data_IF_520224756888
#
_entry.id   IF_520224756888
#
_cell.length_a   1.000
_cell.length_b   1.000
_cell.length_c   1.000
_cell.angle_alpha   90.00
_cell.angle_beta   90.00
_cell.angle_gamma   90.00
#
_symmetry.space_group_name_H-M   'P 1'
#
loop_
_entity.id
_entity.type
_entity.pdbx_description
1 polymer ?
#
# COMPACT_ATOMS: atom_id res chain seq x y z
N UNK A 1 -18.97 -0.45 -10.52
CA UNK A 1 -17.85 -1.44 -10.74
C UNK A 1 -17.83 -1.11 -12.53
N UNK A 2 -18.99 -0.37 -13.23
CA UNK A 2 -18.44 -0.76 -14.90
C UNK A 2 -17.12 0.52 -14.69
N UNK A 3 -17.19 1.24 -14.12
CA UNK A 3 -16.05 2.34 -14.57
C UNK A 3 -14.71 1.73 -14.29
N UNK A 4 -15.08 0.76 -13.54
CA UNK A 4 -13.12 -0.25 -13.16
C UNK A 4 -12.76 -0.69 -14.65
N UNK A 5 -13.97 -1.29 -15.42
CA UNK A 5 -13.50 -2.43 -16.74
C UNK A 5 -13.54 -1.64 -17.72
N UNK A 6 -13.67 -0.14 -17.82
CA UNK A 6 -13.51 0.57 -19.02
C UNK A 6 -12.36 0.98 -18.83
N UNK A 7 -11.68 0.95 -17.63
CA UNK A 7 -10.23 1.80 -17.53
C UNK A 7 -9.45 0.23 -17.81
N UNK A 8 -9.31 -0.66 -18.29
CA UNK A 8 -8.54 -1.81 -18.66
C UNK A 8 -8.04 -1.61 -20.10
N UNK A 9 -8.53 -0.98 -20.76
CA UNK A 9 -8.74 -1.66 -22.28
C UNK A 9 -7.69 -0.51 -23.23
N UNK A 10 -6.25 0.24 -23.17
CA UNK A 10 -5.62 0.71 -24.03
C UNK A 10 -4.11 0.33 -23.72
N UNK A 11 -3.95 -0.20 -25.01
CA UNK A 11 -2.42 -0.95 -25.17
C UNK A 11 -1.00 0.48 -25.71
N UNK A 12 -0.67 0.62 -24.56
CA UNK A 12 0.60 1.54 -25.22
C UNK A 12 1.45 1.28 -23.77
N UNK A 13 2.59 1.50 -24.62
CA UNK A 13 3.91 2.00 -23.37
C UNK A 13 4.71 0.40 -22.58
N UNK A 14 6.01 -0.54 -23.30
CA UNK A 14 6.49 -1.27 -22.52
C UNK A 14 6.59 -0.61 -21.38
N UNK A 15 6.52 -0.83 -19.87
CA UNK A 15 6.92 -0.83 -18.36
C UNK A 15 8.05 -0.27 -18.55
N UNK A 16 8.82 0.98 -18.31
CA UNK A 16 9.78 1.24 -18.29
C UNK A 16 10.39 1.20 -16.74
N UNK A 17 11.15 -0.25 -16.71
CA UNK A 17 11.80 -0.83 -15.28
C UNK A 17 12.60 0.08 -14.86
N UNK A 18 13.33 0.91 -15.75
CA UNK A 18 14.55 2.10 -14.93
C UNK A 18 13.53 3.06 -14.01
N UNK A 19 12.98 3.51 -14.33
CA UNK A 19 11.57 4.66 -14.12
C UNK A 19 10.85 3.73 -12.51
N UNK A 20 10.63 2.74 -13.06
CA UNK A 20 9.88 1.88 -11.70
C UNK A 20 10.63 1.73 -10.46
N UNK A 21 12.07 1.42 -10.76
CA UNK A 21 13.75 1.11 -9.26
C UNK A 21 13.83 2.78 -9.46
N UNK A 22 14.08 3.76 -9.91
CA UNK A 22 14.10 5.21 -9.72
C UNK A 22 13.26 5.26 -8.82
N UNK A 23 12.35 5.53 -9.09
CA UNK A 23 11.20 5.79 -8.59
C UNK A 23 10.97 5.51 -7.42
N UNK A 24 11.26 4.15 -7.17
CA UNK A 24 10.84 3.18 -5.79
C UNK A 24 12.02 3.37 -5.10
N UNK A 25 13.50 3.62 -5.22
CA UNK A 25 15.02 3.85 -4.78
C UNK A 25 15.00 5.42 -4.01
N UNK A 26 14.66 6.38 -4.96
CA UNK A 26 14.47 7.64 -4.45
C UNK A 26 12.91 8.01 -3.50
N UNK A 27 12.02 7.56 -3.18
CA UNK A 27 11.32 7.66 -2.34
C UNK A 27 11.75 6.53 -1.37
N UNK A 28 12.34 6.20 -1.03
CA UNK A 28 12.83 5.05 0.36
C UNK A 28 14.14 6.10 1.05
N UNK A 29 14.80 6.30 -0.26
CA UNK A 29 16.23 7.31 0.33
C UNK A 29 16.01 8.55 0.65
N UNK A 30 14.84 9.01 -0.11
CA UNK A 30 15.28 11.08 0.13
C UNK A 30 13.81 11.21 -0.01
N UNK A 31 12.81 10.53 0.56
CA UNK A 31 11.33 10.96 0.91
C UNK A 31 11.26 12.39 0.83
N UNK A 32 11.55 12.93 1.57
CA UNK A 32 11.05 14.54 1.30
C UNK A 32 11.42 15.38 0.30
N UNK A 33 11.99 14.88 -0.61
CA UNK A 33 13.06 15.25 -2.10
C UNK A 33 12.09 15.14 -2.86
N UNK A 34 11.53 13.37 -2.77
CA UNK A 34 10.92 12.76 -3.73
C UNK A 34 9.36 13.09 -3.76
N UNK A 35 8.91 13.71 -2.39
CA UNK A 35 7.69 13.97 -2.47
C UNK A 35 7.26 15.34 -2.49
N UNK A 36 8.28 16.10 -2.81
CA UNK A 36 8.46 17.59 -3.49
C UNK A 36 7.90 17.14 -5.03
N UNK A 37 8.83 16.61 -5.37
CA UNK A 37 9.06 16.24 -6.88
C UNK A 37 7.24 15.70 -7.00
N UNK A 38 6.87 15.13 -6.93
CA UNK A 38 5.94 13.73 -6.81
C UNK A 38 4.93 15.02 -6.58
N UNK A 39 4.88 16.03 -5.55
CA UNK A 39 3.58 17.13 -5.36
C UNK A 39 3.53 17.85 -6.97
N UNK A 40 4.81 17.96 -7.49
CA UNK A 40 4.58 19.04 -8.71
C UNK A 40 4.31 18.03 -9.94
N UNK A 41 3.79 16.80 -9.76
CA UNK A 41 4.30 15.96 -11.05
C UNK A 41 2.17 16.07 -11.35
N UNK A 42 2.02 15.85 -12.81
CA UNK A 42 0.63 15.69 -13.34
C UNK A 42 0.64 14.20 -13.12
N UNK A 43 -0.04 13.42 -12.65
CA UNK A 43 0.39 12.24 -12.16
C UNK A 43 -1.62 11.58 -12.96
N UNK A 44 -1.31 10.27 -14.00
CA UNK A 44 -2.49 9.92 -14.07
C UNK A 44 -2.63 8.33 -13.20
N UNK A 45 -3.92 8.82 -12.65
CA UNK A 45 -4.00 7.64 -11.88
C UNK A 45 -4.10 6.03 -12.69
N UNK A 46 -4.80 5.81 -14.01
CA UNK A 46 -4.36 4.72 -14.43
C UNK A 46 -3.05 4.19 -14.68
N UNK A 47 -2.07 5.16 -15.07
CA UNK A 47 -0.73 5.38 -15.31
C UNK A 47 0.16 4.03 -13.99
N UNK A 48 -0.32 5.11 -13.25
CA UNK A 48 0.26 5.02 -11.55
C UNK A 48 -0.34 3.80 -11.47
N UNK A 49 -1.31 3.13 -11.39
CA UNK A 49 -2.06 1.91 -10.99
C UNK A 49 -1.04 0.92 -11.56
N UNK A 50 -0.86 0.93 -12.62
CA UNK A 50 -0.08 -0.03 -13.95
C UNK A 50 0.97 -0.19 -14.12
N UNK A 51 1.43 0.91 -14.14
CA UNK A 51 3.31 0.77 -14.29
C UNK A 51 3.67 1.07 -12.78
N UNK A 52 2.96 1.12 -11.92
CA UNK A 52 3.73 0.70 -10.23
C UNK A 52 3.22 0.19 -9.66
N UNK A 53 2.22 0.10 -9.06
CA UNK A 53 1.09 -0.48 -7.84
C UNK A 53 1.24 -2.07 -8.48
N UNK A 54 0.61 -2.41 -9.46
CA UNK A 54 0.88 -3.47 -10.09
C UNK A 54 2.04 -4.23 -9.94
N UNK A 55 3.29 -3.79 -10.45
CA UNK A 55 4.11 -4.59 -10.92
C UNK A 55 4.34 -5.24 -9.38
N UNK A 56 4.07 -3.85 -8.27
CA UNK A 56 4.53 -4.88 -7.04
C UNK A 56 4.10 -5.86 -6.56
N UNK A 57 2.82 -5.54 -6.88
CA UNK A 57 1.58 -6.69 -6.66
C UNK A 57 2.30 -7.98 -6.94
N UNK A 58 2.35 -8.18 -8.40
CA UNK A 58 2.67 -8.98 -8.72
C UNK A 58 4.04 -9.79 -8.36
N UNK A 59 5.17 -8.83 -8.09
CA UNK A 59 5.59 -9.05 -7.10
C UNK A 59 6.01 -10.46 -5.71
N UNK A 60 4.82 -9.53 -4.97
CA UNK A 60 4.39 -10.24 -4.39
C UNK A 60 3.76 -11.73 -4.26
N UNK A 61 2.73 -11.54 -5.29
CA UNK A 61 2.55 -13.15 -5.82
C UNK A 61 3.73 -14.36 -5.97
N UNK A 62 4.54 -13.11 -7.15
CA UNK A 62 5.98 -14.37 -7.83
C UNK A 62 6.28 -14.76 -6.60
N UNK A 63 6.84 -13.78 -5.77
CA UNK A 63 7.87 -14.29 -4.56
C UNK A 63 7.19 -15.45 -3.13
N UNK A 64 5.71 -15.25 -3.41
CA UNK A 64 5.09 -16.16 -2.95
C UNK A 64 5.08 -17.88 -3.46
N UNK A 65 4.99 -17.97 -4.83
CA UNK A 65 5.27 -19.13 -5.62
C UNK A 65 6.74 -19.45 -5.41
N UNK A 66 7.82 -18.43 -5.32
CA UNK A 66 8.92 -18.93 -5.06
C UNK A 66 9.39 -19.44 -3.97
N UNK A 67 8.95 -18.72 -2.86
CA UNK A 67 8.66 -19.23 -1.81
C UNK A 67 8.62 -21.18 -1.12
N UNK A 68 7.11 -20.62 -2.11
CA UNK A 68 6.46 -22.22 -1.91
C UNK A 68 7.48 -23.68 -2.50
N UNK A 69 8.14 -23.26 -3.93
CA UNK A 69 8.98 -23.73 -4.07
C UNK A 69 9.95 -23.96 -4.09
N UNK A 70 10.98 -22.99 -3.09
CA UNK A 70 12.02 -22.88 -2.44
C UNK A 70 12.02 -23.95 -1.11
N UNK A 71 10.93 -24.25 -0.73
CA UNK A 71 10.21 -25.11 0.37
C UNK A 71 9.71 -26.08 0.52
N UNK A 72 9.71 -26.62 -1.13
CA UNK A 72 9.02 -27.59 -1.62
C UNK A 72 9.12 -29.01 -0.34
N UNK A 73 10.42 -28.83 -0.13
CA UNK A 73 10.36 -30.04 0.66
C UNK A 73 9.77 -30.22 2.04
N UNK A 74 10.00 -29.03 2.58
CA UNK A 74 9.78 -28.80 4.35
C UNK A 74 7.96 -28.94 3.98
N UNK A 75 7.54 -28.10 3.29
CA UNK A 75 5.99 -27.95 3.41
C UNK A 75 5.59 -28.95 2.88
N UNK A 76 6.00 -29.28 1.79
CA UNK A 76 5.11 -30.97 0.76
C UNK A 76 4.06 -29.99 -0.25
N UNK A 77 3.77 -28.90 -0.22
CA UNK A 77 2.88 -28.14 -1.12
C UNK A 77 2.02 -29.01 -2.01
N UNK A 78 0.71 -29.18 -1.91
CA UNK A 78 -0.09 -29.81 -3.36
C UNK A 78 0.06 -28.86 -4.39
N UNK A 79 -0.17 -29.38 -5.82
CA UNK A 79 -0.25 -29.03 -6.95
C UNK A 79 -1.12 -27.37 -6.82
N UNK A 80 -2.17 -28.20 -6.29
CA UNK A 80 -3.39 -27.00 -6.55
C UNK A 80 -3.03 -25.58 -5.06
N UNK A 81 -2.26 -26.17 -4.08
CA UNK A 81 -2.48 -24.98 -3.14
C UNK A 81 -0.80 -24.50 -3.82
N UNK A 82 0.38 -24.74 -4.84
CA UNK A 82 0.88 -23.94 -5.91
C UNK A 82 0.07 -23.39 -6.56
N UNK A 83 -0.71 -23.40 -7.25
CA UNK A 83 -1.64 -22.72 -8.13
C UNK A 83 -2.20 -21.27 -7.51
N UNK A 84 -3.27 -21.94 -5.80
CA UNK A 84 -4.28 -21.04 -5.08
C UNK A 84 -3.52 -20.20 -4.43
N UNK A 85 -2.47 -20.27 -3.56
CA UNK A 85 -1.80 -19.87 -2.90
C UNK A 85 -1.02 -18.53 -3.21
N UNK A 86 -0.52 -18.43 -4.11
CA UNK A 86 -0.02 -17.46 -5.65
C UNK A 86 -1.04 -16.21 -5.57
N UNK A 87 -2.52 -17.00 -6.26
CA UNK A 87 -3.88 -15.94 -6.38
C UNK A 87 -4.43 -15.40 -5.85
N UNK A 88 -4.46 -16.17 -4.54
CA UNK A 88 -4.91 -15.71 -2.99
C UNK A 88 -3.98 -14.36 -2.54
N UNK A 89 -2.60 -14.25 -2.31
CA UNK A 89 -2.26 -13.51 -1.87
C UNK A 89 -2.26 -12.53 -2.96
N UNK A 90 -2.11 -12.92 -4.52
CA UNK A 90 -2.81 -11.62 -5.46
C UNK A 90 -4.03 -10.90 -4.91
N UNK A 91 -5.04 -11.56 -5.08
CA UNK A 91 -6.01 -10.87 -4.71
C UNK A 91 -6.39 -10.45 -3.29
N UNK A 92 -5.83 -10.82 -2.26
CA UNK A 92 -5.34 -9.75 -1.11
C UNK A 92 -4.86 -8.38 -0.90
N UNK A 93 -3.82 -8.85 -1.63
CA UNK A 93 -2.64 -7.59 -1.97
C UNK A 93 -3.73 -6.35 -2.41
N UNK A 94 -4.53 -6.77 -3.30
CA UNK A 94 -5.13 -5.98 -4.54
C UNK A 94 -6.39 -5.31 -3.54
N UNK A 95 -7.10 -6.49 -3.06
CA UNK A 95 -7.90 -5.87 -2.08
C UNK A 95 -7.48 -4.66 -1.07
N UNK A 96 -6.35 -5.01 -0.19
CA UNK A 96 -5.31 -4.32 0.69
C UNK A 96 -5.76 -3.27 0.20
N UNK A 97 -4.83 -2.72 -1.03
CA UNK A 97 -4.40 -1.69 -1.94
C UNK A 97 -5.53 -0.52 -1.89
N UNK A 98 -6.89 -1.62 -2.89
CA UNK A 98 -7.83 -0.83 -2.65
C UNK A 98 -8.94 -0.19 -1.60
N UNK A 99 -8.48 -0.70 -0.45
CA UNK A 99 -9.52 -0.58 0.87
C UNK A 99 -8.75 0.52 1.06
N UNK A 100 -7.09 0.68 1.25
CA UNK A 100 -6.46 1.50 1.57
C UNK A 100 -6.77 2.98 0.74
N UNK A 101 -6.50 2.67 -0.04
CA UNK A 101 -7.17 3.68 -0.94
C UNK A 101 -8.33 4.79 -0.25
N UNK A 102 -9.31 4.14 -0.61
CA UNK A 102 -10.72 4.18 -0.17
C UNK A 102 -10.92 4.75 1.41
N UNK A 103 -9.87 4.14 2.38
CA UNK A 103 -10.05 5.22 3.77
C UNK A 103 -9.03 6.03 3.50
N UNK A 104 -8.11 6.46 2.86
CA UNK A 104 -7.40 7.36 2.63
C UNK A 104 -8.24 8.40 2.09
N UNK A 105 -8.83 8.14 1.16
CA UNK A 105 -9.77 9.55 0.46
C UNK A 105 -10.88 9.55 1.70
N UNK A 106 -11.52 9.19 1.78
CA UNK A 106 -12.81 8.75 3.26
C UNK A 106 -12.39 9.49 4.38
N UNK A 107 -11.07 9.52 4.82
CA UNK A 107 -10.50 10.13 5.71
C UNK A 107 -9.94 11.73 5.22
N UNK A 108 -9.53 11.93 3.93
CA UNK A 108 -9.43 13.46 3.29
C UNK A 108 -10.18 13.66 3.37
N UNK A 109 -11.65 13.81 3.09
CA UNK A 109 -12.53 14.40 2.83
C UNK A 109 -13.49 15.00 4.21
N UNK A 110 -13.03 14.25 5.41
CA UNK A 110 -13.00 14.47 6.76
C UNK A 110 -12.09 15.78 7.54
N UNK A 111 -10.72 15.46 7.11
CA UNK A 111 -9.66 16.35 7.51
C UNK A 111 -9.46 17.35 6.47
N UNK A 112 -9.42 16.81 5.30
CA UNK A 112 -8.63 18.08 3.95
C UNK A 112 -9.79 19.01 3.31
N UNK A 113 -9.13 20.15 3.16
CA UNK A 113 -9.96 21.11 2.84
C UNK A 113 -10.42 20.35 1.31
N UNK A 114 -9.56 19.77 0.29
CA UNK A 114 -9.09 20.02 -1.22
C UNK A 114 -8.73 18.37 -1.64
N UNK A 115 -9.24 17.53 -0.13
CA UNK A 115 -9.09 16.03 -0.88
C UNK A 115 -9.27 15.66 -1.78
N UNK A 116 -8.04 15.40 -3.06
CA UNK A 116 -8.54 14.61 -4.23
C UNK A 116 -8.68 13.42 -4.07
N UNK A 117 -9.04 12.20 -5.37
CA UNK A 117 -8.84 11.12 -4.94
C UNK A 117 -7.74 10.16 -5.47
N UNK A 118 -7.20 11.12 -6.24
CA UNK A 118 -5.91 11.29 -7.15
C UNK A 118 -4.87 11.59 -5.69
N UNK A 119 -4.97 12.49 -5.30
CA UNK A 119 -4.42 12.53 -4.13
C UNK A 119 -3.99 11.49 -3.24
N UNK A 120 -5.01 10.66 -2.56
CA UNK A 120 -5.34 9.43 -1.98
C UNK A 120 -4.77 7.98 -2.62
N UNK A 121 -5.16 8.33 -3.89
CA UNK A 121 -3.96 7.36 -4.92
C UNK A 121 -2.62 7.63 -4.60
N UNK A 122 -2.38 8.52 -4.88
CA UNK A 122 -0.73 8.69 -4.87
C UNK A 122 -0.29 8.22 -3.92
N UNK A 123 -1.00 9.22 -2.57
CA UNK A 123 -0.32 8.76 -0.95
C UNK A 123 0.07 7.35 -0.65
N UNK A 124 -1.14 6.59 -0.68
CA UNK A 124 -1.23 5.17 -1.19
C UNK A 124 0.06 4.48 -1.57
N UNK A 125 -0.03 4.86 -2.79
CA UNK A 125 1.06 3.99 -4.03
C UNK A 125 2.28 4.30 -3.23
N UNK A 126 2.59 5.02 -3.05
CA UNK A 126 4.04 5.56 -2.27
C UNK A 126 4.35 4.65 -1.91
N UNK A 127 3.30 5.09 -0.29
CA UNK A 127 3.72 4.86 0.74
C UNK A 127 3.40 3.25 1.32
N UNK A 128 2.82 2.48 0.32
CA UNK A 128 2.69 1.20 0.50
C UNK A 128 3.85 0.03 -0.09
N UNK A 129 4.40 1.13 -0.81
CA UNK A 129 5.58 0.32 -1.39
C UNK A 129 6.58 -0.54 -0.93
N UNK A 130 6.49 -0.11 0.16
CA UNK A 130 7.99 -0.56 0.91
C UNK A 130 7.47 -1.93 2.06
N UNK A 131 6.26 -1.65 2.23
CA UNK A 131 5.19 -2.58 2.70
C UNK A 131 5.35 -3.85 1.81
N UNK A 132 4.59 -3.63 0.24
CA UNK A 132 4.89 -4.95 -0.30
C UNK A 132 5.78 -4.83 -0.75
N UNK A 133 7.34 -4.73 -0.34
CA UNK A 133 8.41 -5.19 -0.62
C UNK A 133 9.05 -5.66 0.28
N UNK A 134 8.64 -5.44 1.87
CA UNK A 134 9.13 -5.74 3.02
C UNK A 134 8.16 -6.94 2.82
N UNK A 135 6.78 -7.38 2.46
CA UNK A 135 6.02 -8.37 1.97
C UNK A 135 6.73 -9.84 1.34
N UNK A 136 7.17 -9.24 0.16
CA UNK A 136 7.69 -9.88 -0.97
C UNK A 136 9.33 -10.79 -0.46
N UNK A 137 9.71 -9.96 0.39
CA UNK A 137 10.90 -10.52 1.18
C UNK A 137 10.48 -11.73 1.93
N UNK A 138 9.46 -11.56 2.83
CA UNK A 138 9.04 -12.02 3.86
C UNK A 138 7.97 -13.58 3.54
N UNK A 139 7.79 -13.75 2.22
CA UNK A 139 7.15 -14.51 1.25
C UNK A 139 8.10 -15.66 0.77
N UNK A 140 9.61 -15.02 1.00
CA UNK A 140 10.24 -16.35 0.07
C UNK A 140 10.83 -17.31 1.26
N UNK A 141 10.80 -16.99 2.43
CA UNK A 141 11.39 -17.80 3.53
C UNK A 141 10.54 -17.47 5.09
N UNK A 142 9.87 -18.36 5.37
CA UNK A 142 9.04 -17.89 6.79
C UNK A 142 10.13 -17.30 7.78
N UNK A 143 11.20 -17.65 7.72
CA UNK A 143 12.21 -16.96 9.45
C UNK A 143 12.27 -15.26 9.38
N UNK A 144 11.87 -14.81 7.63
CA UNK A 144 11.96 -13.85 7.52
C UNK A 144 10.96 -12.24 7.37
N UNK A 145 9.56 -13.55 8.46
CA UNK A 145 8.60 -12.54 8.78
C UNK A 145 9.31 -11.20 9.62
N UNK A 146 10.22 -11.32 10.32
CA UNK A 146 10.56 -9.78 11.23
C UNK A 146 10.99 -8.75 10.37
N UNK A 147 11.14 -9.06 8.74
CA UNK A 147 11.58 -8.02 8.05
C UNK A 147 10.32 -7.41 7.58
N UNK A 148 8.91 -8.02 8.23
CA UNK A 148 7.86 -7.20 8.15
C UNK A 148 7.82 -6.17 9.09
N UNK A 149 8.71 -5.22 9.80
CA UNK A 149 9.01 -4.23 10.58
C UNK A 149 9.23 -3.25 9.53
N UNK A 150 10.22 -3.53 8.38
CA UNK A 150 10.56 -2.74 7.73
C UNK A 150 9.41 -2.31 6.90
N UNK A 151 7.96 -2.91 6.69
CA UNK A 151 6.62 -2.05 6.24
C UNK A 151 6.66 -0.96 7.16
N UNK A 152 6.67 -1.03 8.97
CA UNK A 152 6.53 0.41 9.52
C UNK A 152 7.10 1.92 8.48
N UNK A 153 8.18 1.31 7.85
CA UNK A 153 8.86 2.58 7.79
C UNK A 153 7.57 3.02 6.46
N UNK A 154 6.80 2.47 6.10
CA UNK A 154 5.64 2.81 5.18
C UNK A 154 4.88 4.08 6.15
N UNK A 155 4.72 4.02 7.33
CA UNK A 155 4.10 4.98 7.40
C UNK A 155 4.96 6.47 7.65
N UNK A 156 6.36 6.25 7.97
CA UNK A 156 6.68 7.33 7.90
C UNK A 156 7.09 8.00 6.44
N UNK A 157 7.03 7.43 5.50
CA UNK A 157 6.53 7.55 4.02
C UNK A 157 5.27 8.71 4.06
N UNK A 158 4.22 7.56 4.12
CA UNK A 158 2.69 8.30 4.35
C UNK A 158 2.39 9.25 4.97
N UNK A 159 3.39 9.51 6.15
CA UNK A 159 3.10 10.73 7.38
C UNK A 159 3.79 12.25 6.38
N UNK A 160 5.51 11.50 5.53
CA UNK A 160 5.65 13.09 4.82
C UNK A 160 4.89 13.38 3.94
N UNK A 161 4.95 12.56 2.80
CA UNK A 161 3.70 12.69 1.64
C UNK A 161 2.23 13.46 2.45
N UNK A 162 1.86 13.00 3.46
CA UNK A 162 0.49 13.94 3.94
C UNK A 162 1.42 15.48 4.31
N UNK A 163 2.02 15.24 4.51
CA UNK A 163 2.28 16.95 4.62
C UNK A 163 2.89 17.57 3.60
N UNK A 164 2.80 16.95 2.86
CA UNK A 164 3.35 17.63 1.51
C UNK A 164 2.07 17.87 0.39
N UNK A 165 1.59 16.88 0.24
CA UNK A 165 0.13 16.18 -0.52
C UNK A 165 -1.28 16.79 -0.26
N UNK A 166 -1.23 16.98 0.89
CA UNK A 166 -2.72 17.16 1.70
C UNK A 166 -2.63 18.48 2.25
N UNK A 167 -3.45 19.48 1.71
CA UNK A 167 -3.54 20.82 2.73
C UNK A 167 -4.13 20.36 3.63
N UNK A 168 -4.05 20.07 4.57
CA UNK A 168 -4.77 20.11 5.95
C UNK A 168 -5.16 21.52 6.62
N UNK A 169 -4.36 21.97 6.18
CA UNK A 169 -4.20 23.61 6.27
C UNK A 169 -5.21 24.19 5.60
N UNK A 170 -6.35 24.66 6.19
CA UNK A 170 -6.46 25.94 6.00
C UNK A 170 -5.79 26.88 4.85
N UNK A 171 -5.79 26.90 3.61
CA UNK A 171 -4.82 28.44 2.39
C UNK A 171 -4.67 29.21 3.45
N UNK A 172 -5.86 29.72 4.47
CA UNK A 172 -6.12 30.89 5.15
C UNK A 172 -5.03 30.65 6.49
N UNK A 173 -4.63 29.84 6.92
CA UNK A 173 -4.10 29.80 8.16
C UNK A 173 -2.45 29.89 7.65
N UNK A 174 -2.15 28.95 6.58
CA UNK A 174 -0.75 28.96 5.77
C UNK A 174 -0.39 30.40 5.64
N UNK A 175 -1.47 31.17 5.10
CA UNK A 175 -1.04 32.42 4.80
C UNK A 175 -0.77 33.67 6.35
N UNK A 176 -1.62 32.84 7.62
CA UNK A 176 -1.52 33.68 8.59
C UNK A 176 0.37 33.42 8.95
N UNK A 177 0.40 32.07 8.72
CA UNK A 177 1.68 31.48 9.00
C UNK A 177 2.85 32.65 8.88
N UNK A 178 2.80 32.77 7.30
CA UNK A 178 4.10 33.65 6.24
C UNK A 178 3.38 34.67 6.44
N UNK A 179 2.43 35.42 6.90
CA UNK A 179 1.85 37.12 7.41
C UNK A 179 2.85 37.65 8.28
N UNK A 180 3.73 36.96 9.11
CA UNK A 180 4.28 37.69 10.30
C UNK A 180 3.37 38.03 11.20
N UNK A 181 2.69 37.49 11.31
CA UNK A 181 1.90 37.22 12.80
C UNK A 181 2.49 36.76 13.91
N UNK A 182 2.42 37.30 14.89
CA UNK A 182 2.88 37.34 16.67
C UNK A 182 3.50 35.89 16.86
N UNK A 183 4.59 35.57 17.44
CA UNK A 183 5.14 34.57 17.89
C UNK A 183 4.44 33.65 18.22
N UNK A 184 3.52 34.30 19.46
CA UNK A 184 3.01 32.71 20.13
C UNK A 184 1.52 32.51 19.40
N UNK A 185 1.07 33.28 18.20
CA UNK A 185 0.14 32.75 17.50
C UNK A 185 0.25 31.57 16.92
N UNK A 186 1.58 31.84 16.25
CA UNK A 186 2.19 31.23 14.82
C UNK A 186 2.72 29.53 15.63
N UNK A 187 3.05 29.67 17.59
CA UNK A 187 3.48 28.53 17.97
C UNK A 187 2.33 27.62 18.14
N UNK A 188 0.99 28.42 18.83
CA UNK A 188 -0.48 27.22 18.80
C UNK A 188 -1.06 27.00 17.83
N UNK A 189 -0.57 27.77 16.44
CA UNK A 189 -1.42 27.48 15.05
C UNK A 189 -0.44 26.18 14.83
N UNK A 190 0.80 26.58 14.51
CA UNK A 190 2.11 25.17 13.94
C UNK A 190 1.35 23.44 14.90
N UNK A 191 0.91 24.08 16.22
CA UNK A 191 1.14 22.61 17.31
C UNK A 191 -0.74 22.45 17.13
N UNK A 192 -1.96 23.04 16.39
CA UNK A 192 -2.87 22.43 16.54
C UNK A 192 -2.55 22.08 14.81
N UNK A 193 -1.97 22.58 13.78
CA UNK A 193 -1.94 22.17 12.65
C UNK A 193 -1.50 19.99 12.50
N UNK A 194 -0.30 20.36 13.93
CA UNK A 194 0.81 18.85 13.57
C UNK A 194 -0.42 18.12 14.22
N UNK A 195 -0.91 18.77 15.34
CA UNK A 195 -2.05 17.62 16.05
C UNK A 195 -2.90 16.59 15.01
N UNK A 196 -3.41 17.63 14.04
CA UNK A 196 -4.40 17.02 12.79
C UNK A 196 -4.01 16.33 12.12
N UNK A 197 -2.91 16.42 11.67
CA UNK A 197 -1.81 15.70 10.86
C UNK A 197 -1.78 14.25 11.47
N UNK A 198 -0.73 14.54 12.55
CA UNK A 198 -1.07 13.35 13.56
C UNK A 198 -2.06 11.97 13.74
N UNK A 199 -3.28 12.97 13.82
CA UNK A 199 -4.60 12.12 13.91
C UNK A 199 -4.82 11.34 12.76
N UNK A 200 -4.47 12.30 11.83
CA UNK A 200 -5.53 12.09 10.69
C UNK A 200 -4.35 10.74 9.98
N UNK A 201 -2.66 10.94 10.16
CA UNK A 201 -2.11 9.78 9.73
C UNK A 201 -2.13 9.12 10.58
N UNK A 202 -2.14 8.72 11.93
CA UNK A 202 -2.85 7.67 12.72
C UNK A 202 -3.44 6.87 12.61
N UNK A 203 -4.76 7.31 12.37
CA UNK A 203 -6.24 7.17 12.08
C UNK A 203 -5.87 5.85 10.88
N UNK A 204 -4.99 6.73 10.01
CA UNK A 204 -4.71 5.89 8.28
C UNK A 204 -4.47 4.53 8.79
N UNK A 205 -3.04 4.97 9.65
CA UNK A 205 -2.08 3.90 9.80
C UNK A 205 -2.94 2.76 10.52
N UNK A 206 -3.84 3.05 11.68
CA UNK A 206 -4.50 1.92 12.29
C UNK A 206 -5.69 1.10 11.45
N UNK A 207 -6.31 1.94 10.58
CA UNK A 207 -7.32 1.67 9.88
C UNK A 207 -6.71 0.54 8.96
N UNK A 208 -5.41 0.92 7.93
CA UNK A 208 -4.71 -0.01 7.38
C UNK A 208 -4.43 -1.31 7.95
N UNK A 209 -3.70 -0.96 9.29
CA UNK A 209 -3.26 -2.23 10.43
C UNK A 209 -4.12 -3.05 10.38
N UNK A 210 -5.62 -2.44 10.46
CA UNK A 210 -6.76 -3.70 10.86
C UNK A 210 -6.51 -3.75 9.58
N UNK A 211 -7.40 -3.27 8.53
CA UNK A 211 -7.73 -3.81 7.14
C UNK A 211 -6.75 -5.02 6.82
N UNK A 212 -5.36 -4.78 6.77
CA UNK A 212 -4.36 -6.13 6.67
C UNK A 212 -4.87 -6.69 7.54
N UNK A 213 -4.60 -7.14 9.15
CA UNK A 213 -5.14 -7.53 10.06
C UNK A 213 -6.34 -9.06 9.75
N UNK A 214 -7.15 -8.01 9.46
CA UNK A 214 -8.28 -8.92 8.72
C UNK A 214 -8.41 -9.76 7.67
N UNK A 215 -7.71 -9.27 6.54
CA UNK A 215 -7.47 -9.72 5.09
C UNK A 215 -6.47 -11.55 5.77
N UNK A 216 -5.44 -10.74 6.03
CA UNK A 216 -4.27 -11.84 6.98
C UNK A 216 -5.59 -13.08 7.49
N UNK A 217 -6.36 -12.63 8.45
CA UNK A 217 -6.87 -13.89 8.76
C UNK A 217 -7.73 -14.50 7.77
N UNK A 218 -8.64 -13.68 7.28
CA UNK A 218 -9.20 -14.35 6.14
C UNK A 218 -8.44 -15.31 5.31
N UNK A 219 -7.55 -14.72 4.75
CA UNK A 219 -6.62 -15.52 3.71
C UNK A 219 -6.23 -16.94 4.61
N UNK A 220 -5.76 -16.53 5.83
CA UNK A 220 -5.51 -17.97 6.30
C UNK A 220 -6.16 -19.15 6.73
N UNK A 221 -7.80 -18.65 6.37
CA UNK A 221 -8.66 -19.50 7.16
C UNK A 221 -9.22 -19.87 6.04
N UNK A 222 -9.05 -19.06 4.73
CA UNK A 222 -9.56 -19.89 3.02
C UNK A 222 -7.91 -20.83 2.83
N UNK A 223 -7.22 -20.50 3.11
CA UNK A 223 -5.72 -21.08 2.78
C UNK A 223 -6.44 -22.88 3.76
N UNK A 224 -6.44 -23.10 4.80
CA UNK A 224 -6.63 -24.01 5.71
C UNK A 224 -7.66 -24.44 5.51
N UNK A 225 -8.82 -24.15 5.00
CA UNK A 225 -10.36 -24.56 4.27
C UNK A 225 -9.89 -25.24 2.89
N UNK A 226 -9.06 -24.57 1.91
CA UNK A 226 -8.75 -25.54 0.89
C UNK A 226 -7.80 -26.58 1.33
N UNK A 227 -7.11 -27.06 2.09
CA UNK A 227 -5.89 -27.90 2.86
C UNK A 227 -6.78 -29.05 3.37
N UNK A 228 -7.63 -28.40 4.19
CA UNK A 228 -8.96 -29.84 4.83
C UNK A 228 -9.42 -30.06 3.94
N UNK A 229 -10.43 -29.09 2.59
CA UNK A 229 -11.20 -30.05 1.94
C UNK A 229 -10.21 -31.44 0.82
N UNK A 230 -9.08 -30.61 0.47
CA UNK A 230 -8.44 -31.40 -0.37
C UNK A 230 -7.74 -32.62 0.15
N UNK A 231 -7.56 -32.67 1.19
CA UNK A 231 -6.99 -33.76 1.79
C UNK A 231 -7.93 -34.87 2.19
N UNK A 232 -9.55 -34.25 2.99
CA UNK A 232 -10.89 -35.57 2.67
C UNK A 232 -11.10 -35.47 1.37
N UNK A 233 -10.92 -35.06 0.42
CA UNK A 233 -11.10 -35.94 -1.41
C UNK A 233 -9.95 -36.79 -1.43
N UNK A 234 -8.41 -36.64 -1.22
CA UNK A 234 -7.82 -37.46 -1.74
C UNK A 234 -7.75 -38.48 -0.74
N UNK A 235 -8.52 -38.60 0.83
CA UNK A 235 -9.15 -40.14 1.27
C UNK A 235 -9.86 -40.92 0.85
N UNK A 236 -11.14 -40.40 0.45
CA UNK A 236 -12.11 -40.46 -0.40
C UNK A 236 -11.84 -41.43 -1.79
N UNK A 237 -10.28 -40.88 -2.41
CA UNK A 237 -10.54 -41.42 -3.86
C UNK A 237 -9.50 -42.59 -3.33
N UNK A 238 -8.89 -42.60 -2.54
CA UNK A 238 -7.73 -43.65 -2.43
C UNK A 238 -8.48 -44.90 -1.60
N UNK A 239 -9.76 -44.67 -1.20
CA UNK A 239 -10.61 -45.81 -0.89
C UNK A 239 -11.65 -46.14 -1.68
#
# INVERSE_FOLDING_TARGET
MSLLLYIFVRKDKDMDFKRFYNRLHNIIRHPLNEWEIISGEQCDERLLFREYVLPLIILVSVTRLAGLLINYRFYNPSWLQLLVDPALIFASCFLFFTISVFTVFALMQIYAANGSFKSALVLTSYSLSVFFIASSIANLLPELYVFLVFGLYGFYLFYTGTLRMVDITGKEQLALLKSGSSFSIKNDLTSLLRNRVVQFTGLCCFIMLLAYFALSVLYNFTINMFSVGYQAINTLLVD
#
